data_IF_067767396867
#
_entry.id   IF_067767396867
#
_cell.length_a   1.000
_cell.length_b   1.000
_cell.length_c   1.000
_cell.angle_alpha   90.00
_cell.angle_beta   90.00
_cell.angle_gamma   90.00
#
_symmetry.space_group_name_H-M   'P 1'
#
loop_
_entity.id
_entity.type
_entity.pdbx_description
1 polymer ?
#
# COMPACT_ATOMS: atom_id res chain seq x y z
N UNK A 1 -5.00 -5.30 -30.12
CA UNK A 1 -5.29 -4.11 -29.37
C UNK A 1 -3.84 -3.11 -29.70
N UNK A 2 -4.53 -1.82 -29.78
CA UNK A 2 -2.66 -0.71 -29.97
C UNK A 2 -2.26 -0.73 -28.54
N UNK A 3 -0.94 -0.92 -28.55
CA UNK A 3 0.05 -1.15 -27.35
C UNK A 3 -0.03 0.52 -26.97
N UNK A 4 -0.03 1.26 -27.99
CA UNK A 4 0.05 3.16 -27.40
C UNK A 4 -0.89 3.55 -26.77
N UNK A 5 -2.04 3.19 -27.32
CA UNK A 5 -3.23 3.13 -26.41
C UNK A 5 -3.17 2.73 -25.16
N UNK A 6 -3.34 1.50 -24.78
CA UNK A 6 -2.68 1.15 -23.03
C UNK A 6 -1.45 1.90 -22.71
N UNK A 7 -0.72 2.36 -23.17
CA UNK A 7 0.97 3.27 -22.79
C UNK A 7 -0.08 4.46 -22.11
N UNK A 8 -0.16 5.05 -23.28
CA UNK A 8 -1.02 6.13 -23.43
C UNK A 8 -2.38 6.78 -22.20
N UNK A 9 -3.05 5.38 -21.57
CA UNK A 9 -3.98 5.91 -20.64
C UNK A 9 -3.16 5.45 -19.08
N UNK A 10 -2.17 4.82 -19.35
CA UNK A 10 -1.91 4.15 -18.21
C UNK A 10 -0.88 5.25 -17.49
N UNK A 11 -0.30 5.99 -18.62
CA UNK A 11 0.90 7.22 -18.32
C UNK A 11 -0.63 8.30 -17.48
N UNK A 12 -1.96 8.54 -17.96
CA UNK A 12 -2.29 9.49 -17.85
C UNK A 12 -3.14 9.03 -16.52
N UNK A 13 -3.38 7.74 -16.40
CA UNK A 13 -3.55 8.00 -15.14
C UNK A 13 -2.53 7.68 -14.01
N UNK A 14 -1.54 7.38 -14.37
CA UNK A 14 -0.05 7.91 -13.29
C UNK A 14 -0.01 9.29 -12.86
N UNK A 15 -0.57 10.47 -13.73
CA UNK A 15 -0.67 11.75 -13.61
C UNK A 15 -1.87 11.72 -12.61
N UNK A 16 -2.66 11.24 -12.24
CA UNK A 16 -3.62 12.24 -11.64
C UNK A 16 -3.31 12.12 -10.14
N UNK A 17 -3.37 12.96 -9.85
CA UNK A 17 -3.32 13.80 -8.70
C UNK A 17 -3.79 13.41 -7.39
N UNK A 18 -3.48 12.45 -6.64
CA UNK A 18 -4.64 12.27 -5.07
C UNK A 18 -4.69 13.34 -4.32
N UNK A 19 -3.35 13.90 -3.81
CA UNK A 19 -3.45 14.51 -2.71
C UNK A 19 -2.35 15.70 -2.91
N UNK A 20 -1.55 16.52 -2.25
CA UNK A 20 -1.06 17.55 -2.65
C UNK A 20 0.46 17.22 -2.52
N UNK A 21 0.81 15.83 -2.15
CA UNK A 21 2.30 15.72 -2.74
C UNK A 21 2.04 13.77 -2.88
N UNK A 22 0.95 13.20 -3.00
CA UNK A 22 0.96 11.86 -4.05
C UNK A 22 0.29 11.64 -5.02
N UNK A 23 0.56 10.90 -6.14
CA UNK A 23 0.26 10.98 -7.30
C UNK A 23 -0.10 8.92 -7.70
N UNK A 24 -1.40 9.35 -8.56
CA UNK A 24 -1.67 7.86 -8.58
C UNK A 24 -0.54 6.64 -8.93
N UNK A 25 0.67 7.02 -10.00
CA UNK A 25 2.06 6.42 -9.96
C UNK A 25 2.58 5.54 -8.54
N UNK A 26 2.51 6.43 -7.81
CA UNK A 26 3.04 5.92 -6.66
C UNK A 26 2.56 4.48 -5.98
N UNK A 27 1.38 4.89 -6.20
CA UNK A 27 0.83 2.99 -6.24
C UNK A 27 0.74 2.09 -6.38
N UNK A 28 1.04 2.55 -7.82
CA UNK A 28 0.91 1.06 -9.53
C UNK A 28 1.84 -0.09 -9.52
N UNK A 29 2.79 0.80 -8.99
CA UNK A 29 3.95 -0.01 -8.44
C UNK A 29 3.76 -1.82 -7.71
N UNK A 30 3.62 -2.75 -8.55
CA UNK A 30 3.87 -4.13 -7.58
C UNK A 30 4.81 -5.15 -7.69
N UNK A 31 5.77 -5.13 -6.97
CA UNK A 31 6.83 -6.10 -7.89
C UNK A 31 6.18 -7.54 -7.81
N UNK A 32 5.46 -8.59 -8.08
CA UNK A 32 4.31 -9.47 -7.95
C UNK A 32 4.56 -9.23 -9.69
N UNK A 33 3.32 -7.72 -10.21
CA UNK A 33 3.11 -7.21 -11.43
C UNK A 33 4.19 -7.22 -12.04
N UNK A 34 5.50 -6.76 -11.60
CA UNK A 34 6.51 -6.21 -12.32
C UNK A 34 7.39 -8.11 -13.13
N UNK A 35 7.59 -8.66 -11.68
CA UNK A 35 8.09 -10.09 -12.16
C UNK A 35 7.46 -10.90 -12.50
N UNK A 36 6.01 -10.83 -12.50
CA UNK A 36 5.23 -11.94 -13.49
C UNK A 36 4.87 -11.54 -14.71
N UNK A 37 5.06 -10.30 -15.24
CA UNK A 37 4.36 -9.60 -15.89
C UNK A 37 2.90 -9.73 -16.54
N UNK A 38 2.28 -9.00 -14.80
CA UNK A 38 0.82 -9.06 -14.87
C UNK A 38 0.46 -7.68 -14.93
N UNK A 39 -0.37 -6.92 -15.94
CA UNK A 39 -0.90 -6.15 -15.45
C UNK A 39 -1.60 -5.64 -14.34
N UNK A 40 -1.20 -4.03 -13.65
CA UNK A 40 -1.52 -3.80 -12.23
C UNK A 40 -2.27 -2.11 -12.61
N UNK A 41 -3.60 -2.38 -13.61
CA UNK A 41 -4.42 -1.78 -13.61
C UNK A 41 -5.61 -1.55 -13.32
N UNK A 42 -5.98 -0.92 -12.77
CA UNK A 42 -7.66 -0.96 -12.10
C UNK A 42 -8.38 -1.11 -12.98
N UNK A 43 -9.66 -2.01 -12.70
CA UNK A 43 -10.80 -2.07 -13.69
C UNK A 43 -11.85 -0.71 -13.53
N UNK A 44 -11.72 -0.15 -12.60
CA UNK A 44 -12.41 0.89 -12.13
C UNK A 44 -11.42 1.99 -11.75
N UNK A 45 -11.25 2.77 -12.73
CA UNK A 45 -9.90 3.89 -12.19
C UNK A 45 -10.75 4.72 -11.55
N UNK A 46 -11.77 5.16 -11.56
CA UNK A 46 -12.99 6.54 -10.87
C UNK A 46 -12.57 6.35 -9.51
N UNK A 47 -13.20 4.99 -9.23
CA UNK A 47 -13.26 4.45 -8.33
C UNK A 47 -12.25 4.35 -7.28
N UNK A 48 -10.82 3.97 -7.98
CA UNK A 48 -9.89 3.68 -7.45
C UNK A 48 -9.04 5.09 -6.88
N UNK A 49 -9.26 6.27 -8.12
CA UNK A 49 -8.96 7.36 -8.03
C UNK A 49 -9.47 7.99 -6.45
N UNK A 50 -10.92 7.86 -6.25
CA UNK A 50 -11.44 8.22 -5.40
C UNK A 50 -11.25 7.72 -3.99
N UNK A 51 -10.66 6.69 -3.69
CA UNK A 51 -10.22 5.73 -2.38
C UNK A 51 -9.28 6.39 -2.18
N UNK A 52 -8.08 5.94 -3.43
CA UNK A 52 -6.59 6.63 -3.05
C UNK A 52 -6.30 8.17 -2.65
N UNK A 53 -7.39 8.94 -3.18
CA UNK A 53 -7.67 10.22 -2.34
C UNK A 53 -8.17 10.46 -0.98
N UNK A 54 -9.05 9.38 -0.88
CA UNK A 54 -9.75 9.60 0.93
C UNK A 54 -8.28 8.67 1.26
N UNK A 55 -7.78 7.96 1.01
CA UNK A 55 -6.50 7.35 1.59
C UNK A 55 -5.42 8.47 1.98
N UNK A 56 -4.96 9.13 0.24
CA UNK A 56 -3.74 10.16 0.82
C UNK A 56 -4.06 11.27 1.72
N UNK A 57 -5.31 11.60 1.56
CA UNK A 57 -5.88 13.48 2.20
C UNK A 57 -5.95 12.86 4.11
N UNK A 58 -6.58 11.72 4.17
CA UNK A 58 -7.01 11.71 5.58
C UNK A 58 -5.61 11.20 6.61
N UNK A 59 -4.80 10.63 5.72
CA UNK A 59 -4.22 9.35 6.48
C UNK A 59 -2.63 9.87 6.23
N UNK A 60 -2.25 9.33 4.82
CA UNK A 60 -1.13 9.72 4.45
C UNK A 60 0.08 11.13 4.22
N UNK A 61 -1.15 12.02 4.07
CA UNK A 61 -0.42 13.58 4.24
C UNK A 61 0.00 14.16 5.31
N UNK A 62 -0.93 13.83 6.80
CA UNK A 62 -0.98 14.41 7.89
C UNK A 62 0.23 13.65 8.59
N UNK A 63 0.19 12.47 8.15
CA UNK A 63 1.12 10.99 8.84
C UNK A 63 2.69 11.84 8.30
N UNK A 64 2.80 12.43 6.74
CA UNK A 64 4.14 13.11 5.93
C UNK A 64 4.26 14.86 6.56
N UNK A 65 2.87 15.48 6.53
CA UNK A 65 3.74 16.30 6.93
C UNK A 65 4.21 16.38 9.05
N UNK A 66 3.49 15.26 9.53
CA UNK A 66 4.56 15.55 10.57
C UNK A 66 5.52 14.52 11.10
N UNK A 67 5.62 13.53 10.44
CA UNK A 67 7.18 12.77 10.51
C UNK A 67 8.08 12.80 9.20
N UNK A 68 7.66 13.89 8.53
CA UNK A 68 8.50 13.92 7.21
C UNK A 68 7.98 12.91 5.76
N UNK A 69 8.91 12.78 4.95
CA UNK A 69 8.73 12.28 4.22
C UNK A 69 8.63 10.86 4.27
N UNK A 70 7.40 9.98 3.50
CA UNK A 70 7.14 8.62 3.69
C UNK A 70 7.21 7.76 2.60
N UNK A 71 7.71 6.46 2.14
CA UNK A 71 7.71 5.99 1.30
C UNK A 71 6.41 4.71 1.16
N UNK A 72 6.12 4.84 -0.44
CA UNK A 72 4.84 3.76 -0.27
C UNK A 72 5.53 2.54 -0.57
N UNK A 73 5.99 1.43 0.00
CA UNK A 73 5.83 0.25 -0.48
C UNK A 73 5.63 -0.54 -1.57
N UNK A 74 4.07 -0.72 -0.97
CA UNK A 74 3.00 -1.40 -2.22
C UNK A 74 1.67 -0.51 -1.85
N UNK A 75 1.42 0.06 -3.21
CA UNK A 75 -0.34 0.66 -2.76
C UNK A 75 -1.51 -0.39 -3.33
N UNK A 76 -2.30 0.51 -4.71
CA UNK A 76 -3.11 -0.42 -5.37
C UNK A 76 -2.74 -2.01 -6.16
N UNK A 77 -3.26 -3.14 -5.83
CA UNK A 77 -3.36 -4.19 -6.80
C UNK A 77 -4.73 -4.56 -7.46
N UNK A 78 -4.48 -4.82 -8.76
CA UNK A 78 -5.25 -5.38 -9.67
C UNK A 78 -6.05 -6.65 -8.97
N UNK A 79 -7.22 -7.11 -8.87
CA UNK A 79 -7.75 -8.90 -8.87
C UNK A 79 -7.10 -9.16 -9.10
N UNK A 80 -6.55 -9.48 -10.30
CA UNK A 80 -5.34 -10.16 -11.12
C UNK A 80 -3.95 -10.79 -10.72
N UNK A 81 -3.21 -9.68 -10.26
CA UNK A 81 -2.46 -9.61 -9.16
C UNK A 81 -2.27 -10.44 -8.38
N UNK A 82 -3.57 -10.11 -7.20
CA UNK A 82 -3.44 -9.95 -6.09
C UNK A 82 -3.82 -11.68 -5.88
N UNK A 83 -4.74 -12.13 -7.14
CA UNK A 83 -5.28 -12.93 -7.00
C UNK A 83 -3.88 -14.42 -7.57
N UNK A 84 -2.82 -14.14 -8.02
CA UNK A 84 -1.53 -14.40 -8.73
C UNK A 84 -1.15 -14.81 -6.89
N UNK A 85 -1.19 -13.55 -6.55
CA UNK A 85 0.15 -13.40 -5.46
C UNK A 85 -0.74 -14.13 -4.14
N UNK A 86 -1.71 -14.58 -3.94
CA UNK A 86 -3.12 -15.61 -3.23
C UNK A 86 -2.70 -17.06 -3.53
N UNK A 87 -2.63 -17.22 -4.45
CA UNK A 87 -2.42 -18.73 -5.49
C UNK A 87 -0.56 -19.27 -5.25
N UNK A 88 0.24 -18.29 -4.95
CA UNK A 88 1.74 -18.74 -4.90
C UNK A 88 2.08 -18.29 -3.86
N UNK A 89 1.45 -17.71 -2.68
CA UNK A 89 1.56 -17.22 -1.40
C UNK A 89 2.34 -16.21 -0.91
N UNK A 90 2.39 -15.34 -2.03
CA UNK A 90 2.86 -14.05 -1.85
C UNK A 90 2.98 -12.65 -0.96
N UNK A 91 2.32 -13.39 0.24
CA UNK A 91 1.85 -13.07 0.93
C UNK A 91 0.19 -11.79 0.95
N UNK A 92 -0.74 -12.77 -0.02
CA UNK A 92 -1.76 -11.87 -0.21
C UNK A 92 -3.04 -12.80 0.58
N UNK A 93 -4.06 -12.04 0.67
CA UNK A 93 -5.28 -12.82 1.05
C UNK A 93 -6.24 -12.62 -0.38
N UNK A 94 -6.86 -13.10 -0.30
CA UNK A 94 -8.19 -13.89 -1.47
C UNK A 94 -8.33 -11.96 -1.52
N UNK A 95 -8.80 -12.28 -3.41
CA UNK A 95 -9.73 -11.17 -3.17
C UNK A 95 -10.89 -10.61 -2.48
N UNK A 96 -11.63 -11.15 -2.03
CA UNK A 96 -12.54 -11.11 -1.15
C UNK A 96 -12.06 -9.98 -0.01
N UNK A 97 -11.14 -10.82 0.67
CA UNK A 97 -10.39 -10.12 1.89
C UNK A 97 -9.85 -8.83 1.97
N UNK A 98 -9.45 -8.39 0.35
CA UNK A 98 -8.71 -7.16 -0.31
C UNK A 98 -9.51 -5.81 -0.88
N UNK A 99 -10.98 -6.66 -1.16
CA UNK A 99 -11.76 -5.64 -1.62
C UNK A 99 -11.84 -4.75 -0.77
N UNK A 100 -12.17 -3.46 -0.85
CA UNK A 100 -11.58 -2.04 -0.53
C UNK A 100 -10.49 -1.83 0.77
N UNK A 101 -9.40 -2.55 0.44
CA UNK A 101 -8.03 -2.66 1.04
C UNK A 101 -6.98 -2.62 0.20
N UNK A 102 -6.43 -3.50 -0.20
CA UNK A 102 -4.88 -3.27 -1.33
C UNK A 102 -5.94 -3.52 -2.78
N UNK A 103 -7.32 -3.76 -3.23
CA UNK A 103 -7.79 -3.88 -4.57
C UNK A 103 -8.89 -2.78 -4.16
N UNK A 104 -8.71 -1.34 -4.57
CA UNK A 104 -8.98 -0.10 -4.27
C UNK A 104 -10.96 0.28 -4.73
N UNK A 105 -10.63 -0.43 -6.50
CA UNK A 105 -11.43 -0.21 -7.24
C UNK A 105 -12.28 -1.16 -7.07
N UNK A 106 -12.77 -2.56 -6.28
CA UNK A 106 -13.66 -3.25 -5.64
C UNK A 106 -14.10 -2.76 -4.26
N UNK A 107 -15.66 -2.61 -3.78
CA UNK A 107 -15.79 -2.98 -2.75
C UNK A 107 -16.11 -3.68 -2.01
N UNK A 108 -16.14 -3.84 -0.51
CA UNK A 108 -16.17 -5.21 -0.31
C UNK A 108 -17.79 -5.94 -0.11
N UNK A 109 -18.04 -6.47 0.71
CA UNK A 109 -18.91 -7.56 0.49
C UNK A 109 -20.27 -6.77 1.27
N UNK A 110 -20.11 -5.95 1.56
CA UNK A 110 -21.53 -4.39 2.19
C UNK A 110 -21.73 -3.76 1.18
N UNK A 111 -20.65 -3.34 -0.19
CA UNK A 111 -20.80 -2.31 -1.08
C UNK A 111 -20.14 -0.84 -0.29
N UNK A 112 -19.04 -1.15 0.63
CA UNK A 112 -18.63 -0.33 1.10
C UNK A 112 -16.99 0.17 0.39
N UNK A 113 -16.45 1.46 -0.09
CA UNK A 113 -15.29 1.29 -0.74
C UNK A 113 -14.20 1.62 0.48
N UNK A 114 -12.85 1.48 -0.07
CA UNK A 114 -11.23 1.34 1.03
C UNK A 114 -10.69 0.82 0.19
N UNK A 115 -9.44 1.96 1.01
CA UNK A 115 -7.98 2.22 0.07
C UNK A 115 -6.94 1.38 1.16
N UNK A 116 -6.27 0.84 1.21
CA UNK A 116 -4.73 0.88 1.77
C UNK A 116 -3.24 0.77 1.09
N UNK A 117 -2.23 1.05 1.86
CA UNK A 117 -0.94 0.95 1.32
C UNK A 117 -0.31 0.89 2.57
N UNK A 118 0.78 -0.34 1.62
CA UNK A 118 2.30 -0.63 3.03
C UNK A 118 3.05 0.13 2.46
N UNK A 119 3.63 1.13 4.11
CA UNK A 119 4.06 1.93 3.69
C UNK A 119 5.44 2.59 4.92
N UNK A 120 6.29 3.11 4.58
CA UNK A 120 7.52 3.00 5.92
C UNK A 120 7.82 4.46 6.02
N UNK A 121 7.75 5.07 7.13
CA UNK A 121 8.13 5.96 7.70
C UNK A 121 9.64 5.84 8.40
N UNK A 122 10.52 6.87 7.94
CA UNK A 122 12.11 6.91 7.98
C UNK A 122 12.08 7.25 9.21
N UNK A 123 11.49 8.21 9.94
CA UNK A 123 11.39 8.90 10.96
C UNK A 123 11.29 7.85 12.15
N UNK A 124 10.00 6.61 11.85
CA UNK A 124 9.89 5.84 12.91
C UNK A 124 10.78 4.50 12.77
N UNK A 125 11.93 4.19 12.00
CA UNK A 125 13.10 3.58 11.59
C UNK A 125 14.13 4.24 12.76
N UNK A 126 14.44 5.64 12.48
CA UNK A 126 15.64 5.92 13.32
C UNK A 126 14.83 6.25 14.70
N UNK A 127 13.90 6.05 15.51
CA UNK A 127 13.06 6.43 16.62
C UNK A 127 13.62 4.96 17.29
N UNK A 128 13.64 4.06 15.91
CA UNK A 128 13.23 2.35 16.80
C UNK A 128 15.02 1.87 16.81
N UNK A 129 15.62 2.56 16.06
CA UNK A 129 17.08 2.52 16.29
C UNK A 129 17.40 3.07 17.57
N UNK A 130 16.81 3.81 18.29
CA UNK A 130 17.18 4.56 19.12
C UNK A 130 17.03 3.99 20.10
N UNK A 131 16.38 3.17 20.16
CA UNK A 131 15.32 1.99 21.32
C UNK A 131 13.63 2.42 21.09
N UNK A 132 13.30 3.03 20.70
CA UNK A 132 11.93 2.99 20.42
C UNK A 132 10.91 2.51 20.32
N UNK A 133 9.32 2.15 20.24
CA UNK A 133 9.01 1.20 19.74
C UNK A 133 7.73 1.24 18.97
N UNK A 134 7.34 0.72 17.70
CA UNK A 134 6.65 0.78 16.71
C UNK A 134 5.37 1.20 17.57
N UNK A 135 5.16 0.34 18.76
CA UNK A 135 3.26 1.14 19.10
C UNK A 135 3.51 2.23 19.86
N UNK A 136 4.16 3.14 19.64
CA UNK A 136 4.03 4.44 19.95
C UNK A 136 3.60 5.11 18.89
N UNK A 137 4.14 5.09 17.41
CA UNK A 137 3.50 5.22 16.44
C UNK A 137 1.80 5.00 15.76
N UNK A 138 1.99 3.56 16.08
CA UNK A 138 0.78 3.10 16.08
C UNK A 138 -0.40 4.08 17.54
N UNK A 139 0.35 4.03 18.33
CA UNK A 139 -1.06 4.88 19.02
C UNK A 139 -1.27 6.47 18.81
N UNK A 140 0.01 6.96 18.57
CA UNK A 140 -0.32 8.35 17.91
C UNK A 140 -1.28 8.32 16.68
N UNK A 141 -1.14 7.10 15.69
CA UNK A 141 -1.75 7.29 14.91
C UNK A 141 -3.32 6.90 15.31
N UNK A 142 -3.52 6.25 16.22
CA UNK A 142 -5.34 5.79 16.72
C UNK A 142 -5.37 7.30 17.36
N UNK A 143 -4.90 7.97 17.73
CA UNK A 143 -5.53 9.19 18.06
C UNK A 143 -5.41 10.40 17.57
N UNK A 144 -5.15 10.38 16.10
CA UNK A 144 -4.82 11.65 15.82
C UNK A 144 -5.17 11.87 13.90
N UNK A 145 -5.64 10.25 13.31
CA UNK A 145 -6.14 9.89 12.66
C UNK A 145 -7.11 8.73 12.38
N UNK A 146 -7.89 9.24 11.07
CA UNK A 146 -9.20 8.54 11.10
C UNK A 146 -9.18 7.47 10.28
N UNK A 147 -8.40 6.08 10.72
CA UNK A 147 -7.31 4.70 9.92
C UNK A 147 -8.50 3.97 10.37
N UNK A 148 -9.05 3.23 9.27
CA UNK A 148 -9.88 1.81 9.39
C UNK A 148 -9.05 0.77 10.19
N UNK A 149 -8.06 0.56 9.34
CA UNK A 149 -6.51 -0.89 10.13
C UNK A 149 -5.53 -0.25 9.80
N UNK A 150 -4.92 -1.01 10.51
CA UNK A 150 -3.34 -1.21 10.64
C UNK A 150 -2.49 -2.17 10.80
N UNK A 151 -1.70 -2.60 10.22
CA UNK A 151 -0.93 -4.14 10.40
C UNK A 151 1.00 -3.79 10.22
N UNK A 152 1.21 -3.87 11.16
CA UNK A 152 2.94 -3.80 11.24
C UNK A 152 3.53 -4.86 11.49
N UNK A 153 4.78 -4.38 10.53
CA UNK A 153 5.34 -5.38 10.26
C UNK A 153 6.88 -5.43 10.62
N UNK A 154 7.86 -6.57 10.63
CA UNK A 154 8.89 -6.68 11.65
C UNK A 154 10.12 -6.10 10.83
N UNK A 155 9.85 -6.00 9.80
CA UNK A 155 11.32 -5.18 9.26
C UNK A 155 10.98 -3.75 8.65
N UNK A 156 11.83 -3.07 8.69
CA UNK A 156 11.89 -1.66 8.67
C UNK A 156 10.86 -0.54 9.18
N UNK A 157 9.94 -1.18 10.09
CA UNK A 157 8.92 -0.77 10.76
C UNK A 157 7.96 -0.57 9.70
N UNK A 158 7.67 -1.23 8.74
CA UNK A 158 7.03 -0.92 7.61
C UNK A 158 5.84 -1.47 8.19
N UNK A 159 4.39 -0.83 7.89
CA UNK A 159 3.10 -1.30 8.13
C UNK A 159 2.11 -1.23 6.96
N UNK A 160 0.77 -1.68 7.12
CA UNK A 160 0.00 -1.36 6.02
C UNK A 160 -1.16 -0.28 7.03
N UNK A 161 -1.38 1.08 6.24
CA UNK A 161 -2.73 1.73 6.71
C UNK A 161 -3.74 1.65 5.69
N UNK A 162 -4.51 1.69 6.25
CA UNK A 162 -6.28 1.53 5.38
C UNK A 162 -7.02 2.98 6.03
N UNK A 163 -7.00 3.69 4.29
CA UNK A 163 -8.97 4.15 4.47
C UNK A 163 -9.93 3.30 3.99
N UNK A 164 -11.22 3.46 5.03
CA UNK A 164 -12.41 2.71 4.58
C UNK A 164 -13.58 3.66 5.08
N UNK A 165 -14.62 3.53 4.15
CA UNK A 165 -16.04 4.11 4.42
C UNK A 165 -16.56 3.78 6.15
N UNK A 166 -16.14 2.53 6.18
CA UNK A 166 -16.85 2.54 7.61
C UNK A 166 -15.21 1.79 8.71
N UNK A 167 -14.34 2.98 8.84
CA UNK A 167 -13.30 2.64 9.60
C UNK A 167 -13.47 1.09 10.44
N UNK A 168 -12.65 -0.21 11.24
CA UNK A 168 -12.71 -0.86 11.73
C UNK A 168 -12.10 -0.25 13.31
N UNK A 169 -11.17 0.36 12.77
CA UNK A 169 -10.13 1.21 14.30
C UNK A 169 -9.64 0.08 14.86
N UNK A 170 -8.79 -0.82 14.08
CA UNK A 170 -8.03 -2.14 14.11
C UNK A 170 -6.57 -2.06 14.35
N UNK A 171 -5.43 -2.66 15.03
CA UNK A 171 -4.60 -2.53 14.79
C UNK A 171 -3.94 -4.03 15.33
N UNK A 172 -3.06 -4.46 14.22
CA UNK A 172 -2.34 -6.01 14.57
C UNK A 172 -0.82 -5.75 14.00
N UNK A 173 -0.50 -6.83 14.44
CA UNK A 173 0.96 -6.67 14.55
C UNK A 173 1.34 -7.97 14.04
N UNK A 174 2.81 -8.10 13.14
CA UNK A 174 3.47 -9.10 12.91
C UNK A 174 5.24 -9.11 13.65
N UNK A 175 5.27 -7.75 14.07
CA UNK A 175 6.51 -7.33 14.88
C UNK A 175 5.88 -8.00 16.21
N UNK A 176 7.48 -7.56 16.96
CA UNK A 176 6.78 -7.86 18.56
C UNK A 176 6.32 -6.34 19.28
N UNK A 177 5.75 -6.50 19.98
CA UNK A 177 4.40 -7.39 20.22
C UNK A 177 3.40 -7.72 19.24
N UNK A 178 3.45 -9.51 19.22
CA UNK A 178 2.02 -9.12 17.85
C UNK A 178 1.31 -9.94 18.26
N UNK A 179 0.01 -9.77 17.60
CA UNK A 179 -1.31 -9.87 17.68
C UNK A 179 -1.72 -8.54 17.57
N UNK A 180 -3.06 -8.38 18.09
CA UNK A 180 -3.93 -7.46 18.07
C UNK A 180 -3.43 -6.41 19.38
N UNK A 181 -3.27 -5.24 19.05
CA UNK A 181 -3.06 -4.25 20.07
C UNK A 181 -3.78 -3.68 20.69
N UNK A 182 -5.12 -2.99 19.67
CA UNK A 182 -6.23 -2.57 20.12
C UNK A 182 -7.14 -2.77 18.99
N UNK A 183 -8.05 -2.75 19.26
CA UNK A 183 -10.09 -2.98 18.68
C UNK A 183 -10.90 -2.43 19.19
N UNK A 184 -11.67 -1.66 18.29
CA UNK A 184 -13.41 -1.90 18.96
C UNK A 184 -13.87 -2.67 20.01
N UNK A 185 -14.36 -2.22 21.53
CA UNK A 185 -14.46 -3.23 22.44
C UNK A 185 -13.69 -3.68 23.56
N UNK A 186 -12.23 -3.48 22.99
CA UNK A 186 -11.04 -3.64 24.40
C UNK A 186 -10.89 -2.75 24.69
N UNK A 187 -10.54 -2.33 26.31
CA UNK A 187 -10.62 -1.54 27.33
C UNK A 187 -9.79 -0.87 27.27
N UNK A 188 -8.63 -0.43 25.82
CA UNK A 188 -7.67 0.05 26.07
C UNK A 188 -7.79 0.48 24.45
N UNK A 189 -9.39 0.93 23.75
CA UNK A 189 -9.46 1.37 23.35
C UNK A 189 -9.46 2.72 22.79
N UNK A 190 -10.34 3.07 24.00
CA UNK A 190 -10.94 4.71 24.23
C UNK A 190 -10.22 5.53 25.16
N UNK A 191 -10.38 6.70 24.66
CA UNK A 191 -9.50 7.51 25.18
C UNK A 191 -8.17 8.33 25.21
N UNK A 192 -7.37 9.25 25.86
CA UNK A 192 -5.97 9.52 24.93
C UNK A 192 -5.06 8.50 25.81
N UNK A 193 -4.29 8.30 24.33
CA UNK A 193 -2.96 7.45 24.58
C UNK A 193 -1.62 8.32 24.48
N UNK A 194 -1.56 9.43 24.83
CA UNK A 194 -0.64 10.45 24.42
C UNK A 194 0.64 9.97 25.23
N UNK A 195 0.49 9.34 26.58
CA UNK A 195 1.85 9.07 27.46
C UNK A 195 2.37 7.67 26.62
N UNK A 196 1.97 7.15 25.49
CA UNK A 196 2.40 5.83 24.87
C UNK A 196 3.70 6.94 23.97
N UNK A 197 3.57 7.89 23.27
CA UNK A 197 4.04 9.24 22.26
C UNK A 197 4.89 10.18 22.72
N UNK A 198 4.96 10.26 24.13
CA UNK A 198 5.62 11.46 24.96
C UNK A 198 7.00 12.14 23.95
N UNK A 199 7.10 13.22 23.50
CA UNK A 199 8.35 13.82 22.92
C UNK A 199 7.94 13.63 21.51
N UNK A 200 6.96 13.24 20.56
CA UNK A 200 7.06 12.84 19.67
C UNK A 200 6.33 14.91 18.91
N UNK A 201 6.85 14.69 17.55
CA UNK A 201 6.32 15.71 16.97
C UNK A 201 5.09 16.53 16.99
N UNK A 202 4.78 18.35 17.38
CA UNK A 202 3.25 18.29 17.34
C UNK A 202 2.55 17.51 16.18
N UNK A 203 0.90 17.62 16.00
CA UNK A 203 0.43 17.07 15.11
C UNK A 203 0.18 18.32 14.08
N UNK A 204 0.70 18.27 13.21
CA UNK A 204 -0.08 19.31 12.64
C UNK A 204 -0.82 18.52 11.40
N UNK A 205 -2.27 18.39 11.81
CA UNK A 205 -3.46 18.88 10.44
C UNK A 205 -2.83 19.34 9.30
N UNK A 206 -3.17 18.68 8.65
CA UNK A 206 -2.93 18.97 7.15
C UNK A 206 -3.78 20.22 6.84
N UNK A 207 -3.32 21.05 6.37
CA UNK A 207 -4.40 22.25 5.99
C UNK A 207 -5.39 22.01 5.40
N UNK A 208 -6.58 22.13 6.29
CA UNK A 208 -8.19 22.11 5.36
C UNK A 208 -7.73 22.54 3.42
N UNK A 209 -8.16 21.79 3.14
CA UNK A 209 -7.79 22.01 1.58
C UNK A 209 -9.06 22.63 1.54
N UNK A 210 -9.13 24.05 1.01
CA UNK A 210 -10.50 24.80 0.49
C UNK A 210 -10.72 23.40 -0.98
N UNK A 211 -12.01 22.94 -0.69
CA UNK A 211 -12.12 22.23 -2.29
C UNK A 211 -11.38 23.00 -2.92
N UNK A 212 -10.49 22.55 -3.63
CA UNK A 212 -9.58 22.89 -4.77
C UNK A 212 -10.88 23.39 -5.96
N UNK A 213 -11.70 23.89 -6.31
CA UNK A 213 -12.42 23.81 -8.09
C UNK A 213 -10.90 24.07 -8.88
N UNK A 214 -10.39 23.03 -8.67
CA UNK A 214 -9.63 22.33 -10.08
C UNK A 214 -10.56 21.97 -11.07
N UNK A 215 -10.80 23.05 -11.54
CA UNK A 215 -11.18 21.89 -13.05
C UNK A 215 -10.34 21.62 -13.77
N UNK A 216 -10.16 20.73 -13.73
CA UNK A 216 -9.75 19.06 -14.49
C UNK A 216 -11.23 18.51 -14.91
N UNK A 217 -11.45 19.21 -16.25
CA UNK A 217 -12.69 18.86 -16.66
C UNK A 217 -11.92 17.93 -17.76
N UNK A 218 -11.75 16.65 -16.70
CA UNK A 218 -11.02 15.38 -17.56
C UNK A 218 -12.37 15.05 -18.64
N UNK A 219 -12.45 15.28 -19.38
CA UNK A 219 -13.50 14.55 -20.66
C UNK A 219 -13.65 12.80 -20.40
N UNK A 220 -14.74 13.05 -19.73
CA UNK A 220 -15.17 11.47 -19.50
C UNK A 220 -14.29 10.56 -20.38
N UNK A 221 -13.25 9.87 -20.05
CA UNK A 221 -12.95 8.67 -20.66
C UNK A 221 -13.87 7.28 -20.50
N UNK A 222 -14.68 7.20 -21.69
CA UNK A 222 -15.46 6.29 -21.67
C UNK A 222 -14.48 4.60 -21.90
N UNK A 223 -14.29 3.84 -20.81
CA UNK A 223 -13.97 2.96 -20.78
C UNK A 223 -14.80 2.11 -21.32
N UNK A 224 -14.68 1.34 -22.67
CA UNK A 224 -15.40 0.42 -23.11
C UNK A 224 -15.12 -1.36 -21.76
N UNK A 225 -15.82 -2.07 -22.10
CA UNK A 225 -15.90 -2.54 -21.01
C UNK A 225 -15.70 -4.17 -21.65
N UNK A 226 -14.52 -4.77 -20.38
CA UNK A 226 -13.33 -5.68 -21.24
C UNK A 226 -14.20 -7.04 -21.62
N UNK A 227 -15.65 -7.47 -21.87
CA UNK A 227 -16.12 -8.39 -22.40
C UNK A 227 -16.34 -9.06 -23.58
N UNK A 228 -14.71 -8.51 -24.31
CA UNK A 228 -14.35 -9.06 -25.91
C UNK A 228 -13.19 -9.16 -26.13
N UNK A 229 -12.20 -9.80 -25.49
CA UNK A 229 -10.89 -10.45 -25.28
C UNK A 229 -10.95 -11.84 -25.53
N UNK A 230 -10.77 -12.42 -26.85
CA UNK A 230 -10.97 -13.95 -27.01
C UNK A 230 -9.17 -14.02 -26.85
N UNK A 231 -9.12 -14.68 -26.54
CA UNK A 231 -7.85 -15.23 -25.83
C UNK A 231 -6.79 -15.74 -27.02
N UNK A 232 -5.63 -15.86 -27.00
CA UNK A 232 -4.51 -15.52 -28.10
C UNK A 232 -4.32 -16.78 -27.62
N UNK A 233 -4.61 -17.52 -28.95
CA UNK A 233 -3.40 -18.72 -29.52
C UNK A 233 -2.56 -18.92 -28.93
N UNK A 234 -1.88 -19.56 -28.39
CA UNK A 234 -0.54 -19.25 -28.11
C UNK A 234 0.02 -20.69 -28.77
N UNK A 235 0.88 -20.26 -29.62
CA UNK A 235 1.65 -21.18 -30.40
C UNK A 235 2.74 -21.34 -29.18
N UNK A 236 3.58 -22.74 -29.38
CA UNK A 236 4.45 -22.99 -27.85
C UNK A 236 5.83 -22.40 -28.92
N UNK A 237 6.22 -21.58 -27.66
CA UNK A 237 7.49 -21.08 -28.35
C UNK A 237 8.63 -21.88 -27.65
N UNK A 238 9.77 -21.94 -28.48
CA UNK A 238 10.38 -23.07 -27.90
C UNK A 238 11.28 -22.55 -27.04
N UNK A 239 12.04 -23.69 -26.04
CA UNK A 239 12.44 -23.30 -24.86
C UNK A 239 13.97 -22.79 -25.43
N UNK A 240 14.61 -21.61 -24.28
CA UNK A 240 15.58 -21.15 -24.42
C UNK A 240 16.89 -22.09 -24.25
N UNK A 241 18.01 -22.43 -24.19
CA UNK A 241 18.61 -22.83 -23.62
C UNK A 241 19.20 -22.19 -22.60
N UNK A 242 19.98 -23.15 -21.48
CA UNK A 242 20.32 -21.97 -20.19
C UNK A 242 21.48 -21.53 -20.41
N UNK A 243 21.53 -20.48 -20.21
CA UNK A 243 22.95 -19.77 -20.14
C UNK A 243 23.29 -20.13 -19.01
N UNK A 244 24.87 -20.59 -18.99
CA UNK A 244 25.52 -21.14 -17.75
C UNK A 244 26.54 -20.01 -17.45
N UNK A 245 26.17 -19.12 -15.97
CA UNK A 245 26.50 -17.79 -15.89
C UNK A 245 27.40 -19.28 -14.23
N UNK A 246 28.21 -19.05 -14.59
CA UNK A 246 29.73 -19.36 -13.37
C UNK A 246 29.28 -18.31 -12.18
N UNK A 247 29.01 -18.36 -10.87
CA UNK A 247 29.44 -17.32 -9.97
C UNK A 247 30.78 -18.10 -9.29
N UNK A 248 31.99 -17.41 -9.32
CA UNK A 248 32.60 -18.45 -8.49
C UNK A 248 32.44 -18.11 -6.80
N UNK A 249 33.21 -19.33 -6.19
CA UNK A 249 32.95 -20.36 -4.92
C UNK A 249 33.55 -18.93 -4.10
N UNK A 250 32.96 -17.91 -2.98
CA UNK A 250 34.05 -17.13 -2.24
C UNK A 250 34.26 -18.87 -0.92
N UNK A 251 35.49 -18.39 -1.27
CA UNK A 251 36.37 -19.44 -0.03
C UNK A 251 36.08 -18.60 1.50
N UNK A 252 35.52 -19.79 2.43
CA UNK A 252 35.41 -19.28 3.62
C UNK A 252 37.17 -19.21 4.63
N UNK A 253 37.07 -18.20 5.38
CA UNK A 253 38.52 -18.14 6.00
C UNK A 253 38.67 -19.56 7.08
N UNK A 254 39.53 -20.20 6.89
CA UNK A 254 40.06 -20.94 8.13
C UNK A 254 40.33 -20.57 9.32
N UNK A 255 39.76 -20.50 10.21
CA UNK A 255 40.29 -20.43 11.70
C UNK A 255 41.02 -21.16 12.38
N UNK A 256 42.57 -20.73 12.17
CA UNK A 256 43.30 -21.09 13.07
C UNK A 256 43.12 -21.31 14.62
N UNK A 257 43.25 -22.60 14.71
CA UNK A 257 43.20 -22.86 16.04
C UNK A 257 44.93 -22.69 17.12
N UNK A 258 45.19 -21.87 17.80
CA UNK A 258 46.48 -21.83 18.53
C UNK A 258 46.19 -22.19 19.94
N UNK A 259 47.25 -22.85 20.30
CA UNK A 259 47.11 -24.11 21.67
C UNK A 259 47.06 -22.81 22.09
#
# INVERSE_FOLDING_TARGET
MNILNTYEKLEELGRVRLSKNFFMRDFLYSEIAAWHGIRNIPENPERAIHTGRMLCENLLEPLQSTFGRIHIRSGYRSPQVNEYGNHHNLNCASNEKNFGRHIWDYPDAQGRCGAMACIVVPWLVDYMEKGGSWTALAWWIHDHLPYSSLHFFSKLGAFNIGWHEQPERRIDSFAAPKGCLTQRGMSNHGGSHADQYKGFPAFLSAPTAEPSQSVYVASPVKFAPVSELSAPTTKPAASPSPIGVSFPLAVAPQVRASN
#
